data_IF_384664565538
#
_entry.id   IF_384664565538
#
_cell.length_a   1.000
_cell.length_b   1.000
_cell.length_c   1.000
_cell.angle_alpha   90.00
_cell.angle_beta   90.00
_cell.angle_gamma   90.00
#
_symmetry.space_group_name_H-M   'P 1'
#
loop_
_entity.id
_entity.type
_entity.pdbx_description
1 polymer ?
#
# COMPACT_ATOMS: atom_id res chain seq x y z
N UNK A 1 -5.01 26.50 -21.85
CA UNK A 1 -5.21 24.65 -21.89
C UNK A 1 -6.42 24.38 -21.27
N UNK A 2 -7.37 24.50 -21.88
CA UNK A 2 -8.92 24.65 -21.92
C UNK A 2 -9.39 23.16 -20.61
N UNK A 3 -9.77 23.58 -19.31
CA UNK A 3 -9.96 22.38 -18.88
C UNK A 3 -11.81 21.79 -19.39
N UNK A 4 -12.45 22.68 -19.78
CA UNK A 4 -13.55 22.15 -20.59
C UNK A 4 -13.83 20.99 -21.62
N UNK A 5 -12.03 20.77 -22.11
CA UNK A 5 -11.56 19.13 -23.27
C UNK A 5 -11.80 18.16 -22.06
N UNK A 6 -11.55 17.96 -21.10
CA UNK A 6 -11.57 16.49 -20.41
C UNK A 6 -12.80 15.99 -20.08
N UNK A 7 -13.72 16.90 -19.78
CA UNK A 7 -15.00 16.30 -19.45
C UNK A 7 -15.51 15.70 -20.58
N UNK A 8 -15.87 16.48 -21.87
CA UNK A 8 -16.41 16.12 -23.29
C UNK A 8 -15.74 14.51 -23.39
N UNK A 9 -14.65 14.51 -23.22
CA UNK A 9 -14.23 12.86 -23.44
C UNK A 9 -14.52 11.65 -22.42
N UNK A 10 -14.84 11.81 -21.45
CA UNK A 10 -15.80 10.70 -20.44
C UNK A 10 -17.35 10.37 -21.03
N UNK A 11 -17.43 11.64 -21.45
CA UNK A 11 -19.02 11.25 -21.72
C UNK A 11 -19.41 10.68 -23.28
N UNK A 12 -18.71 9.80 -23.90
CA UNK A 12 -18.77 9.55 -25.49
C UNK A 12 -18.48 8.57 -25.20
N UNK A 13 -17.78 7.40 -24.15
CA UNK A 13 -17.35 5.91 -24.05
C UNK A 13 -17.64 5.19 -23.25
N UNK A 14 -19.24 6.04 -22.48
CA UNK A 14 -20.32 4.73 -21.47
C UNK A 14 -21.38 3.81 -22.22
N UNK A 15 -20.23 1.91 -22.40
CA UNK A 15 -20.96 1.35 -23.21
C UNK A 15 -22.88 1.30 -22.23
N UNK A 16 -23.37 1.55 -23.15
CA UNK A 16 -24.82 1.58 -23.47
C UNK A 16 -25.31 0.45 -22.81
N UNK A 17 -25.65 0.71 -22.19
CA UNK A 17 -26.36 -1.12 -21.33
C UNK A 17 -27.76 -0.44 -21.49
N UNK A 18 -28.17 -1.16 -22.72
CA UNK A 18 -29.34 -1.25 -23.03
C UNK A 18 -30.03 -2.53 -21.91
N UNK A 19 -30.63 -2.59 -21.11
CA UNK A 19 -31.18 -3.15 -19.96
C UNK A 19 -32.77 -2.87 -20.07
N UNK A 20 -33.39 -3.93 -20.53
CA UNK A 20 -35.14 -3.80 -20.22
C UNK A 20 -35.33 -2.98 -18.54
N UNK A 21 -36.48 -1.60 -19.14
CA UNK A 21 -36.58 -0.83 -18.28
C UNK A 21 -37.89 -1.54 -17.69
N UNK A 22 -38.53 -2.45 -17.99
CA UNK A 22 -39.96 -2.70 -16.98
C UNK A 22 -39.66 -4.07 -16.10
N UNK A 23 -38.55 -4.36 -16.17
CA UNK A 23 -38.21 -5.43 -14.65
C UNK A 23 -37.84 -4.66 -13.34
N UNK A 24 -37.79 -3.20 -13.21
CA UNK A 24 -37.81 -2.74 -12.09
C UNK A 24 -38.42 -2.40 -11.39
N UNK A 25 -39.50 -1.86 -11.55
CA UNK A 25 -40.63 -1.59 -10.75
C UNK A 25 -41.09 -2.87 -9.63
N UNK A 26 -41.65 -4.09 -10.66
CA UNK A 26 -41.69 -5.38 -9.72
C UNK A 26 -40.92 -5.47 -8.60
N UNK A 27 -39.93 -5.42 -9.09
CA UNK A 27 -38.58 -6.06 -7.84
C UNK A 27 -39.33 -4.59 -6.56
N UNK A 28 -39.13 -3.56 -7.01
CA UNK A 28 -39.04 -2.48 -5.39
C UNK A 28 -40.68 -3.02 -4.80
N UNK A 29 -41.87 -3.34 -5.46
CA UNK A 29 -43.17 -3.17 -5.11
C UNK A 29 -42.58 -4.17 -3.95
N UNK A 30 -41.88 -5.62 -4.26
CA UNK A 30 -41.79 -6.90 -3.73
C UNK A 30 -40.99 -6.53 -2.28
N UNK A 31 -40.30 -5.92 -2.54
CA UNK A 31 -39.42 -5.25 -1.46
C UNK A 31 -39.74 -4.47 -0.53
N UNK A 32 -40.54 -3.86 -0.46
CA UNK A 32 -41.44 -3.26 0.55
C UNK A 32 -42.60 -3.94 0.71
N UNK A 33 -43.22 -4.88 0.58
CA UNK A 33 -43.29 -6.39 1.14
C UNK A 33 -42.69 -7.06 1.94
N UNK A 34 -41.37 -7.00 2.22
CA UNK A 34 -40.82 -7.88 2.79
C UNK A 34 -40.41 -6.61 3.88
N UNK A 35 -40.09 -5.84 3.07
CA UNK A 35 -39.71 -4.50 4.49
C UNK A 35 -40.67 -4.45 5.96
N UNK A 36 -42.30 -4.62 5.20
CA UNK A 36 -43.24 -4.41 5.63
C UNK A 36 -43.22 -5.80 6.81
N UNK A 37 -42.79 -7.12 6.57
CA UNK A 37 -42.59 -8.17 7.56
C UNK A 37 -41.30 -7.93 8.13
N UNK A 38 -40.53 -7.65 7.97
CA UNK A 38 -39.36 -7.61 8.89
C UNK A 38 -40.04 -6.74 9.71
N UNK A 39 -40.64 -5.56 9.74
CA UNK A 39 -40.67 -4.09 10.43
C UNK A 39 -41.97 -4.43 11.58
N UNK A 40 -42.69 -5.57 11.12
CA UNK A 40 -43.67 -6.37 12.18
C UNK A 40 -43.27 -7.07 12.99
N UNK A 41 -41.78 -7.85 13.05
CA UNK A 41 -41.08 -8.34 13.77
C UNK A 41 -40.70 -7.53 14.68
N UNK A 42 -40.78 -5.97 14.54
CA UNK A 42 -40.29 -5.08 15.85
C UNK A 42 -38.82 -4.62 15.33
N UNK A 43 -38.56 -4.56 14.36
CA UNK A 43 -37.25 -4.29 13.44
C UNK A 43 -37.47 -2.97 13.43
N UNK A 44 -36.40 -1.69 13.23
CA UNK A 44 -36.73 -0.50 12.22
C UNK A 44 -36.69 -0.69 10.64
N UNK A 45 -37.41 -0.20 10.10
CA UNK A 45 -37.41 0.05 8.87
C UNK A 45 -36.17 0.48 8.27
N UNK A 46 -35.18 1.29 8.37
CA UNK A 46 -33.87 1.08 8.21
C UNK A 46 -33.38 -0.44 8.47
N UNK A 47 -33.09 -0.83 9.50
CA UNK A 47 -32.41 -1.87 9.72
C UNK A 47 -32.97 -3.33 8.80
N UNK A 48 -34.55 -3.08 8.21
CA UNK A 48 -35.16 -4.06 7.45
C UNK A 48 -34.28 -4.25 6.15
N UNK A 49 -34.28 -2.51 5.50
CA UNK A 49 -34.12 -2.39 4.01
C UNK A 49 -32.70 -2.54 4.22
N UNK A 50 -31.65 -2.32 5.05
CA UNK A 50 -30.21 -2.66 5.11
C UNK A 50 -29.86 -4.05 4.82
N UNK A 51 -30.04 -5.16 5.95
CA UNK A 51 -30.98 -6.43 5.81
C UNK A 51 -31.16 -7.34 4.82
N UNK A 52 -32.20 -6.62 4.19
CA UNK A 52 -32.71 -7.66 2.80
C UNK A 52 -31.68 -7.00 1.86
N UNK A 53 -31.20 -5.64 1.69
CA UNK A 53 -30.22 -5.22 1.00
C UNK A 53 -29.18 -5.98 0.73
N UNK A 54 -28.50 -6.75 1.98
CA UNK A 54 -27.45 -7.46 2.19
C UNK A 54 -27.54 -8.71 1.79
N UNK A 55 -28.81 -9.17 1.92
CA UNK A 55 -29.40 -10.66 1.81
C UNK A 55 -29.67 -10.74 0.64
N UNK A 56 -30.01 -9.87 -0.51
CA UNK A 56 -30.87 -9.98 -1.74
C UNK A 56 -32.43 -10.77 -1.61
N UNK A 57 -33.18 -9.64 -0.75
CA UNK A 57 -34.35 -9.96 -0.49
C UNK A 57 -34.78 -11.20 0.25
N UNK A 58 -34.02 -11.95 0.95
CA UNK A 58 -34.17 -13.03 1.87
C UNK A 58 -34.35 -12.47 3.10
N UNK A 59 -35.72 -13.08 3.59
CA UNK A 59 -36.26 -12.54 5.03
C UNK A 59 -34.93 -13.02 6.19
N UNK A 60 -34.76 -14.68 5.81
CA UNK A 60 -34.77 -15.78 6.58
C UNK A 60 -32.97 -15.19 7.32
N UNK A 61 -32.33 -14.78 6.20
CA UNK A 61 -31.46 -14.13 6.31
C UNK A 61 -30.60 -12.94 6.52
N UNK A 62 -32.11 -12.28 6.48
CA UNK A 62 -32.03 -10.81 7.01
C UNK A 62 -32.07 -10.52 7.82
N UNK A 63 -33.11 -11.71 9.16
CA UNK A 63 -32.95 -11.73 10.52
C UNK A 63 -31.84 -12.42 11.09
N UNK A 64 -31.57 -13.47 10.41
CA UNK A 64 -29.90 -13.77 11.11
C UNK A 64 -29.04 -12.84 11.23
N UNK A 65 -28.82 -12.38 9.72
CA UNK A 65 -28.05 -10.84 9.69
C UNK A 65 -28.18 -9.79 11.15
N UNK A 66 -29.60 -9.67 11.26
CA UNK A 66 -30.30 -8.67 12.03
C UNK A 66 -29.49 -9.26 13.34
N UNK A 67 -29.42 -10.52 13.94
CA UNK A 67 -29.48 -11.50 15.26
C UNK A 67 -28.06 -11.22 15.58
N UNK A 68 -27.48 -11.68 14.93
CA UNK A 68 -25.98 -12.17 14.73
C UNK A 68 -25.37 -10.62 14.55
N UNK A 69 -25.74 -9.69 14.48
CA UNK A 69 -25.35 -8.49 14.34
C UNK A 69 -24.22 -8.09 13.25
N UNK A 70 -24.08 -7.12 12.71
CA UNK A 70 -23.22 -6.74 11.56
C UNK A 70 -22.06 -6.87 11.26
N UNK A 71 -21.57 -8.33 12.04
CA UNK A 71 -20.08 -9.05 11.54
C UNK A 71 -19.84 -8.53 10.37
N UNK A 72 -19.22 -7.56 9.69
CA UNK A 72 -18.50 -7.11 8.48
C UNK A 72 -17.41 -8.18 8.67
N UNK A 73 -17.13 -9.67 8.42
CA UNK A 73 -16.52 -10.91 8.61
C UNK A 73 -15.39 -10.17 7.34
N UNK A 74 -15.32 -9.77 6.93
CA UNK A 74 -14.63 -9.48 5.69
C UNK A 74 -13.53 -8.47 6.09
N UNK A 75 -13.93 -6.96 6.48
CA UNK A 75 -13.16 -6.01 7.26
C UNK A 75 -12.54 -6.66 8.33
N UNK A 76 -13.16 -7.22 9.12
CA UNK A 76 -12.33 -7.73 10.10
C UNK A 76 -11.20 -8.97 9.82
N UNK A 77 -11.50 -9.95 9.05
CA UNK A 77 -10.68 -10.53 8.60
C UNK A 77 -9.51 -9.93 7.36
N UNK A 78 -9.44 -8.83 7.37
CA UNK A 78 -8.43 -7.92 6.69
C UNK A 78 -7.82 -7.13 7.67
N UNK A 79 -8.25 -6.64 8.91
CA UNK A 79 -7.87 -5.84 9.70
C UNK A 79 -6.51 -7.14 10.36
N UNK A 80 -7.48 -8.70 10.44
CA UNK A 80 -6.59 -9.24 11.20
C UNK A 80 -5.12 -9.41 10.56
N UNK A 81 -5.81 -9.50 9.36
CA UNK A 81 -4.63 -9.53 8.69
C UNK A 81 -3.36 -8.70 8.49
N UNK A 82 -3.56 -8.21 8.34
CA UNK A 82 -3.11 -6.55 8.36
C UNK A 82 -2.15 -6.39 9.75
N UNK A 83 -2.97 -6.83 11.13
CA UNK A 83 -2.62 -6.89 12.62
C UNK A 83 -1.81 -8.06 12.12
N UNK A 84 -1.47 -8.99 11.62
CA UNK A 84 -0.54 -10.15 11.84
C UNK A 84 1.07 -9.42 11.12
N UNK A 85 0.72 -9.12 9.80
CA UNK A 85 1.71 -8.73 9.11
C UNK A 85 2.55 -7.37 10.06
N UNK A 86 2.01 -6.29 10.58
CA UNK A 86 2.63 -5.19 11.29
C UNK A 86 3.02 -5.94 12.39
N UNK A 87 2.63 -7.12 12.85
CA UNK A 87 2.91 -7.56 14.75
C UNK A 87 4.27 -8.64 14.09
N UNK A 88 4.12 -9.41 12.82
CA UNK A 88 5.48 -9.83 12.19
C UNK A 88 6.84 -8.67 12.08
N UNK A 89 6.47 -7.71 11.73
CA UNK A 89 7.55 -7.12 11.45
C UNK A 89 7.89 -5.56 12.48
N UNK A 90 6.97 -5.78 12.95
CA UNK A 90 7.28 -4.39 14.46
C UNK A 90 8.27 -5.59 15.80
N UNK A 91 7.91 -6.89 15.48
CA UNK A 91 8.00 -7.30 16.78
C UNK A 91 8.82 -9.18 16.45
N UNK A 92 9.42 -8.96 15.20
CA UNK A 92 10.04 -10.01 14.79
C UNK A 92 11.65 -10.08 15.13
N UNK A 93 12.15 -9.12 14.48
CA UNK A 93 13.40 -8.83 15.06
C UNK A 93 13.71 -6.89 14.82
N UNK A 94 13.67 -6.07 15.95
CA UNK A 94 13.32 -4.86 16.39
C UNK A 94 14.81 -3.99 15.41
N UNK A 95 15.98 -5.00 15.30
CA UNK A 95 16.99 -4.43 15.34
C UNK A 95 17.01 -4.47 13.03
N UNK A 96 16.17 -5.31 12.56
CA UNK A 96 16.14 -5.14 11.43
C UNK A 96 14.82 -4.23 10.79
N UNK A 97 13.83 -3.84 11.60
CA UNK A 97 13.01 -2.79 11.93
C UNK A 97 13.20 -1.69 12.06
N UNK A 98 14.18 -1.59 12.32
CA UNK A 98 15.57 -0.13 13.22
C UNK A 98 16.55 0.27 11.88
N UNK A 99 16.79 -0.74 11.41
CA UNK A 99 17.95 -0.68 10.19
C UNK A 99 17.17 -0.18 8.85
N UNK A 100 15.60 -0.90 8.69
CA UNK A 100 14.99 -0.04 7.51
C UNK A 100 14.46 0.71 7.78
N UNK A 101 13.84 1.55 9.38
CA UNK A 101 13.74 2.86 9.21
C UNK A 101 14.87 3.71 9.28
N UNK A 102 16.05 3.41 9.69
CA UNK A 102 17.25 4.23 9.76
C UNK A 102 17.29 4.65 8.26
N UNK A 103 17.71 3.09 7.28
CA UNK A 103 17.53 3.49 5.60
C UNK A 103 16.76 4.11 5.11
N UNK A 104 15.57 4.14 5.49
CA UNK A 104 14.39 4.78 4.63
C UNK A 104 14.19 6.69 5.06
N UNK A 105 14.88 6.81 6.70
CA UNK A 105 15.53 8.14 7.00
C UNK A 105 16.21 8.76 6.02
N UNK A 106 17.42 7.93 6.14
CA UNK A 106 18.68 8.62 5.60
C UNK A 106 18.22 8.45 3.64
N UNK A 107 17.53 7.30 3.13
CA UNK A 107 16.89 7.76 1.55
C UNK A 107 16.15 8.93 1.57
N UNK A 108 15.00 9.43 2.23
CA UNK A 108 14.57 10.31 2.33
C UNK A 108 15.41 11.39 2.03
N UNK A 109 16.38 11.70 2.91
CA UNK A 109 17.37 12.85 3.47
C UNK A 109 18.40 13.01 1.94
N UNK A 110 18.68 11.95 1.31
CA UNK A 110 19.39 11.89 0.38
C UNK A 110 18.51 12.20 -0.77
N UNK A 111 17.32 12.11 -1.16
CA UNK A 111 16.12 12.25 -1.80
C UNK A 111 16.17 13.81 -2.00
N UNK A 112 15.80 14.27 -0.54
CA UNK A 112 15.70 15.96 -0.79
C UNK A 112 16.95 16.70 -0.93
N UNK A 113 18.03 16.24 -0.80
CA UNK A 113 19.61 16.37 -0.87
C UNK A 113 19.73 16.91 -2.27
N UNK A 114 19.14 15.46 -3.43
CA UNK A 114 19.40 15.57 -4.88
C UNK A 114 18.23 16.33 -5.33
N UNK A 115 16.99 16.40 -4.29
CA UNK A 115 16.14 17.38 -5.04
C UNK A 115 16.53 19.21 -5.04
N UNK A 116 17.19 19.61 -3.90
CA UNK A 116 17.94 20.79 -3.67
C UNK A 116 19.32 21.13 -4.35
N UNK A 117 20.29 19.84 -4.76
CA UNK A 117 21.08 19.77 -5.71
C UNK A 117 20.40 20.30 -7.54
N UNK A 118 19.60 19.43 -7.61
CA UNK A 118 18.72 19.74 -8.99
C UNK A 118 18.05 21.15 -8.66
N UNK A 119 17.55 21.84 -8.26
CA UNK A 119 16.97 23.16 -8.23
C UNK A 119 18.00 24.09 -8.20
N UNK A 120 18.88 24.00 -7.21
CA UNK A 120 20.37 24.86 -7.42
C UNK A 120 20.94 24.95 -9.26
N UNK A 121 20.97 23.80 -9.42
CA UNK A 121 21.75 23.41 -11.09
C UNK A 121 20.30 23.73 -11.27
N UNK A 122 19.23 24.01 -11.75
CA UNK A 122 18.15 24.30 -12.51
C UNK A 122 17.88 25.81 -12.37
N UNK A 123 18.34 26.77 -11.28
CA UNK A 123 18.15 27.90 -11.13
C UNK A 123 19.52 28.66 -11.34
N UNK A 124 20.38 27.70 -11.48
CA UNK A 124 22.09 28.72 -11.90
C UNK A 124 22.65 27.78 -12.72
N UNK A 125 21.93 27.16 -13.61
CA UNK A 125 22.86 26.10 -14.75
C UNK A 125 23.55 26.84 -15.30
N UNK A 126 23.23 27.85 -15.73
CA UNK A 126 24.20 28.43 -16.67
C UNK A 126 25.78 29.38 -16.40
N UNK A 127 25.73 29.48 -14.79
CA UNK A 127 26.58 30.15 -13.98
C UNK A 127 27.60 28.94 -13.87
N UNK A 128 26.52 27.69 -13.18
CA UNK A 128 27.76 26.59 -12.87
C UNK A 128 28.31 25.74 -14.26
N UNK A 129 27.36 25.55 -15.34
CA UNK A 129 28.44 25.44 -16.37
C UNK A 129 29.32 26.29 -16.43
N UNK A 130 29.36 27.40 -16.74
CA UNK A 130 30.28 28.57 -16.91
C UNK A 130 31.63 28.40 -15.82
N UNK A 131 31.02 27.57 -14.57
CA UNK A 131 32.22 27.57 -13.25
C UNK A 131 32.70 26.13 -13.53
N UNK A 132 32.10 25.76 -14.66
CA UNK A 132 33.24 23.94 -15.23
C UNK A 132 34.01 24.08 -16.12
N UNK A 133 33.31 25.39 -17.06
CA UNK A 133 34.84 25.91 -18.49
C UNK A 133 35.49 26.32 -17.87
N UNK A 134 35.30 27.07 -16.82
CA UNK A 134 36.32 27.85 -16.05
C UNK A 134 37.48 27.43 -15.23
N UNK A 135 37.15 26.24 -14.73
CA UNK A 135 37.45 25.49 -13.88
C UNK A 135 38.57 24.09 -15.03
N UNK A 136 38.11 24.55 -16.33
CA UNK A 136 39.10 23.58 -17.63
C UNK A 136 40.02 24.81 -18.08
N UNK A 137 39.86 25.63 -18.07
CA UNK A 137 41.38 26.59 -18.54
C UNK A 137 42.57 26.70 -17.33
N UNK A 138 42.32 25.92 -16.28
CA UNK A 138 43.42 26.29 -15.31
C UNK A 138 44.35 24.96 -14.70
N UNK A 139 44.77 23.89 -15.96
CA UNK A 139 45.59 23.08 -15.66
C UNK A 139 46.40 22.86 -17.19
N UNK A 140 47.58 23.80 -17.01
CA UNK A 140 48.96 23.40 -17.70
C UNK A 140 49.61 24.33 -16.52
N UNK A 141 50.48 23.14 -15.66
CA UNK A 141 51.58 23.33 -15.25
C UNK A 141 51.50 22.31 -13.77
N UNK A 142 52.68 21.52 -14.19
CA UNK A 142 53.09 20.40 -13.10
C UNK A 142 52.96 19.90 -11.76
N UNK A 143 52.85 19.14 -11.33
CA UNK A 143 53.62 17.98 -10.53
C UNK A 143 53.58 16.77 -10.15
N UNK A 144 54.19 16.18 -10.81
CA UNK A 144 54.95 14.95 -10.43
C UNK A 144 55.64 15.10 -8.88
N UNK A 145 54.92 13.63 -8.02
CA UNK A 145 55.81 13.21 -7.38
C UNK A 145 55.26 11.37 -6.95
N UNK A 146 55.68 10.71 -6.64
CA UNK A 146 55.13 9.50 -6.75
C UNK A 146 55.49 9.42 -5.27
N UNK A 147 54.81 7.65 -4.43
CA UNK A 147 55.54 6.55 -3.73
C UNK A 147 54.47 5.75 -3.72
N UNK A 148 55.38 4.92 -3.80
CA UNK A 148 55.26 3.31 -3.84
C UNK A 148 54.73 2.54 -2.04
N UNK A 149 54.53 1.57 -2.34
CA UNK A 149 54.92 0.25 -1.33
C UNK A 149 53.38 0.12 -0.50
N UNK A 150 52.96 -1.23 -0.69
CA UNK A 150 53.23 -2.28 -0.15
C UNK A 150 53.20 -2.61 1.52
N UNK A 151 52.64 -3.31 2.29
CA UNK A 151 52.34 -4.72 2.08
C UNK A 151 51.23 -5.67 3.21
N UNK A 152 50.83 -6.51 3.37
CA UNK A 152 50.66 -7.59 3.82
C UNK A 152 49.29 -7.97 4.76
N UNK A 153 48.28 -8.94 4.24
CA UNK A 153 48.55 -10.06 5.19
C UNK A 153 48.21 -10.45 6.67
N UNK A 154 47.20 -10.91 7.22
CA UNK A 154 46.54 -12.42 6.75
C UNK A 154 45.55 -13.15 7.41
N UNK A 155 44.82 -14.12 7.22
CA UNK A 155 44.57 -15.24 8.61
C UNK A 155 43.35 -14.50 9.56
N UNK A 156 42.21 -15.16 9.60
CA UNK A 156 41.84 -16.61 9.95
C UNK A 156 40.62 -17.58 9.54
N UNK A 157 40.93 -18.43 9.64
CA UNK A 157 39.11 -19.45 9.47
C UNK A 157 38.54 -19.54 10.98
N UNK A 158 37.60 -20.27 10.93
CA UNK A 158 36.87 -20.74 11.86
C UNK A 158 35.81 -20.42 12.90
N UNK A 159 34.61 -21.32 12.96
CA UNK A 159 34.46 -22.08 13.06
C UNK A 159 33.26 -22.36 12.50
N UNK A 160 32.34 -23.52 12.17
CA UNK A 160 30.82 -23.98 12.50
C UNK A 160 31.17 -25.40 13.83
N UNK A 161 30.24 -25.20 15.20
CA UNK A 161 29.16 -26.54 15.38
C UNK A 161 27.76 -26.06 14.70
N UNK A 162 27.78 -27.45 14.13
CA UNK A 162 26.39 -28.28 14.36
C UNK A 162 25.67 -28.57 15.82
N UNK A 163 24.57 -28.46 15.49
CA UNK A 163 23.95 -29.12 16.64
C UNK A 163 22.60 -29.35 16.02
N UNK A 164 22.41 -30.20 15.54
CA UNK A 164 21.24 -31.47 15.48
C UNK A 164 20.30 -31.48 16.64
N UNK A 165 19.34 -30.98 17.06
CA UNK A 165 18.54 -32.06 17.74
C UNK A 165 17.60 -32.18 16.50
N UNK A 166 17.47 -33.89 17.05
CA UNK A 166 16.37 -34.72 16.78
C UNK A 166 15.39 -34.80 18.32
N UNK A 167 14.05 -34.08 17.77
CA UNK A 167 12.83 -35.19 18.51
C UNK A 167 11.53 -35.32 17.72
N UNK A 168 10.89 -36.64 17.79
CA UNK A 168 10.17 -37.23 16.80
C UNK A 168 8.32 -36.64 16.81
N UNK A 169 7.52 -37.17 15.69
CA UNK A 169 5.92 -36.88 16.05
C UNK A 169 5.39 -38.09 16.64
N UNK A 170 4.09 -38.11 16.90
CA UNK A 170 3.35 -38.46 18.38
C UNK A 170 3.35 -39.76 18.56
N UNK A 171 2.71 -39.28 20.00
CA UNK A 171 1.68 -41.08 20.16
C UNK A 171 0.53 -40.82 20.93
N UNK A 172 -0.29 -41.92 19.86
CA UNK A 172 -2.16 -41.69 20.47
C UNK A 172 -3.38 -40.55 20.66
#
# INVERSE_FOLDING_TARGET
MDSDSAVKWLMLNAPFFVGHKHDYLDAMEDTENLVNVVTAMGYTEQQARFSLAKTKNNVEQAIQLLVEGNKDTNKQRRQRRRYKVLRHNLMGNPEVTNYAIAKLVQDQLNHNKGEEIRELINSRSVEFMESLLDSSSSSADEAEQGSSQEESQEESLSSSPSSASSSPPPSN
#
